data_IF_904075734746
#
_entry.id   IF_904075734746
#
_cell.length_a   1.000
_cell.length_b   1.000
_cell.length_c   1.000
_cell.angle_alpha   90.00
_cell.angle_beta   90.00
_cell.angle_gamma   90.00
#
_symmetry.space_group_name_H-M   'P 1'
#
loop_
_entity.id
_entity.type
_entity.pdbx_description
1 polymer ?
#
# COMPACT_ATOMS: atom_id res chain seq x y z
N UNK A 1 -48.96 42.44 16.28
CA UNK A 1 -49.61 40.94 15.49
C UNK A 1 -49.36 39.76 15.66
N UNK A 2 -49.20 39.08 17.03
CA UNK A 2 -49.42 37.44 17.43
C UNK A 2 -49.68 36.38 16.49
N UNK A 3 -48.61 36.02 16.48
CA UNK A 3 -48.80 34.63 15.51
C UNK A 3 -49.65 33.42 16.09
N UNK A 4 -50.64 33.05 15.39
CA UNK A 4 -51.58 32.35 15.98
C UNK A 4 -50.84 31.16 16.50
N UNK A 5 -51.84 30.19 17.76
CA UNK A 5 -50.98 29.18 18.04
C UNK A 5 -50.61 27.87 17.38
N UNK A 6 -51.35 28.02 16.07
CA UNK A 6 -51.25 26.80 15.42
C UNK A 6 -50.01 27.29 14.77
N UNK A 7 -49.75 28.29 13.94
CA UNK A 7 -48.84 29.04 13.48
C UNK A 7 -47.49 28.76 14.04
N UNK A 8 -47.47 28.90 15.10
CA UNK A 8 -45.93 28.77 15.97
C UNK A 8 -46.09 27.22 16.25
N UNK A 9 -46.27 26.45 16.35
CA UNK A 9 -47.00 24.93 16.57
C UNK A 9 -45.76 24.74 15.50
N UNK A 10 -46.83 24.90 13.90
CA UNK A 10 -45.97 24.26 12.70
C UNK A 10 -44.60 24.76 12.15
N UNK A 11 -44.35 25.95 12.65
CA UNK A 11 -43.24 26.25 12.28
C UNK A 11 -41.88 25.70 13.63
N UNK A 12 -42.27 25.14 14.36
CA UNK A 12 -41.03 24.03 15.17
C UNK A 12 -41.16 22.71 14.44
N UNK A 13 -41.96 22.44 14.08
CA UNK A 13 -42.47 21.37 13.54
C UNK A 13 -41.13 21.21 12.18
N UNK A 14 -41.99 22.19 11.15
CA UNK A 14 -40.71 22.32 9.95
C UNK A 14 -39.44 22.48 10.91
N UNK A 15 -38.78 23.43 11.78
CA UNK A 15 -37.93 23.61 11.88
C UNK A 15 -36.99 22.45 12.63
N UNK A 16 -38.01 21.29 13.22
CA UNK A 16 -37.21 20.44 13.87
C UNK A 16 -37.36 18.96 12.69
N UNK A 17 -37.90 19.09 11.20
CA UNK A 17 -38.01 18.07 10.20
C UNK A 17 -36.91 18.66 9.54
N UNK A 18 -36.57 20.17 8.93
CA UNK A 18 -35.71 20.23 8.37
C UNK A 18 -34.11 20.21 9.23
N UNK A 19 -33.94 19.98 10.54
CA UNK A 19 -32.99 19.70 11.72
C UNK A 19 -32.58 18.05 11.31
N UNK A 20 -33.45 17.39 11.10
CA UNK A 20 -33.58 16.00 10.56
C UNK A 20 -32.79 15.48 9.66
N UNK A 21 -34.00 16.30 8.45
CA UNK A 21 -33.22 16.16 7.09
C UNK A 21 -31.86 16.31 6.52
N UNK A 22 -31.43 17.55 7.85
CA UNK A 22 -29.91 17.70 7.30
C UNK A 22 -28.98 16.86 7.87
N UNK A 23 -29.60 16.66 9.49
CA UNK A 23 -28.38 15.26 10.15
C UNK A 23 -28.27 14.24 9.09
N UNK A 24 -29.33 13.97 8.52
CA UNK A 24 -29.64 12.67 7.64
C UNK A 24 -28.74 12.95 6.29
N UNK A 25 -28.28 14.15 5.93
CA UNK A 25 -27.96 14.50 4.86
C UNK A 25 -26.19 14.29 4.94
N UNK A 26 -25.98 14.71 6.19
CA UNK A 26 -24.59 14.65 6.72
C UNK A 26 -23.99 13.06 6.65
N UNK A 27 -24.78 12.63 7.64
CA UNK A 27 -24.84 11.12 7.94
C UNK A 27 -24.47 10.25 6.33
N UNK A 28 -25.33 10.23 5.56
CA UNK A 28 -25.46 10.26 4.35
C UNK A 28 -24.23 10.19 3.69
N UNK A 29 -23.59 11.41 3.65
CA UNK A 29 -22.49 12.06 2.75
C UNK A 29 -21.67 11.64 3.41
N UNK A 30 -21.18 11.23 5.01
CA UNK A 30 -20.31 10.37 5.72
C UNK A 30 -20.22 8.82 5.30
N UNK A 31 -21.17 8.14 4.90
CA UNK A 31 -21.37 7.03 4.64
C UNK A 31 -20.80 7.04 3.52
N UNK A 32 -20.87 7.35 2.58
CA UNK A 32 -20.78 7.09 1.21
C UNK A 32 -19.26 8.09 1.01
N UNK A 33 -18.81 8.67 1.80
CA UNK A 33 -16.94 8.82 1.84
C UNK A 33 -16.60 8.01 2.47
N UNK A 34 -16.87 7.13 3.76
CA UNK A 34 -16.53 5.82 4.14
C UNK A 34 -16.17 4.45 3.10
N UNK A 35 -17.60 4.54 2.22
CA UNK A 35 -17.41 3.77 1.59
C UNK A 35 -16.52 3.80 0.41
N UNK A 36 -16.32 5.08 -0.11
CA UNK A 36 -15.40 5.53 -0.85
C UNK A 36 -13.98 4.96 -0.51
N UNK A 37 -13.54 5.09 0.45
CA UNK A 37 -12.66 5.23 1.28
C UNK A 37 -11.80 3.78 1.57
N UNK A 38 -12.76 3.06 1.66
CA UNK A 38 -12.70 1.25 2.27
C UNK A 38 -12.34 0.84 0.57
N UNK A 39 -13.24 1.39 -0.82
CA UNK A 39 -13.09 0.83 -1.80
C UNK A 39 -11.53 1.18 -2.67
N UNK A 40 -10.80 1.98 -1.72
CA UNK A 40 -9.97 2.99 -2.41
C UNK A 40 -8.60 2.42 -1.92
N UNK A 41 -8.43 1.77 -0.34
CA UNK A 41 -7.74 2.11 0.23
C UNK A 41 -7.80 0.46 1.13
N UNK A 42 -6.45 -0.02 1.59
CA UNK A 42 -6.53 -1.15 2.54
C UNK A 42 -5.54 -0.77 3.45
N UNK A 43 -5.70 -0.86 4.42
CA UNK A 43 -5.01 -0.67 5.79
C UNK A 43 -4.32 -2.25 6.42
N UNK A 44 -3.24 -2.31 6.55
CA UNK A 44 -1.94 -3.22 6.82
C UNK A 44 -1.14 -2.95 7.87
N UNK A 45 -1.10 -3.58 8.70
CA UNK A 45 -0.39 -3.61 9.83
C UNK A 45 0.59 -4.87 9.72
N UNK A 46 1.75 -4.00 9.66
CA UNK A 46 2.82 -5.12 9.61
C UNK A 46 3.53 -5.87 10.38
N UNK A 47 3.58 -7.37 10.01
CA UNK A 47 3.42 -8.31 11.49
C UNK A 47 5.39 -8.80 11.32
N UNK A 48 6.33 -8.62 9.90
CA UNK A 48 7.47 -8.92 9.71
C UNK A 48 8.34 -8.02 9.81
N UNK A 49 9.43 -8.56 9.61
CA UNK A 49 10.67 -7.19 9.52
C UNK A 49 11.24 -6.68 7.87
N UNK A 50 10.66 -7.61 7.17
CA UNK A 50 11.37 -7.57 5.72
C UNK A 50 11.48 -6.07 5.23
N UNK A 51 10.56 -4.95 5.48
CA UNK A 51 10.55 -3.60 5.16
C UNK A 51 11.76 -2.33 6.07
N UNK A 52 12.12 -3.03 7.39
CA UNK A 52 12.94 -2.75 8.02
C UNK A 52 14.21 -1.84 7.46
N UNK A 53 14.75 -0.40 7.31
CA UNK A 53 14.54 0.44 8.23
C UNK A 53 13.44 1.34 7.66
N UNK A 54 12.75 1.03 6.36
CA UNK A 54 11.83 2.11 6.01
C UNK A 54 10.47 2.10 6.72
N UNK A 55 10.59 0.68 6.92
CA UNK A 55 8.38 0.20 7.87
C UNK A 55 9.42 -0.71 8.78
N UNK A 56 8.57 -0.32 9.95
CA UNK A 56 9.15 -1.02 11.16
C UNK A 56 7.83 -2.13 11.72
N UNK A 57 8.15 -3.68 12.30
CA UNK A 57 7.53 -4.30 13.04
C UNK A 57 6.10 -3.66 13.76
N UNK A 58 5.16 -3.80 13.16
CA UNK A 58 3.77 -2.74 14.22
C UNK A 58 3.50 -1.34 13.26
N UNK A 59 3.89 -1.19 12.59
CA UNK A 59 3.22 0.10 11.98
C UNK A 59 2.03 -0.36 10.80
N UNK A 60 1.30 0.76 10.69
CA UNK A 60 0.05 0.33 10.29
C UNK A 60 0.47 1.27 9.03
N UNK A 61 0.50 0.69 7.86
CA UNK A 61 0.11 1.53 6.57
C UNK A 61 -1.14 1.60 5.44
N UNK A 62 -1.50 2.43 4.77
CA UNK A 62 -2.35 2.84 3.75
C UNK A 62 -1.81 2.29 2.48
N UNK A 63 -2.77 1.15 1.80
CA UNK A 63 -2.31 0.55 0.40
C UNK A 63 -3.10 1.24 -0.40
N UNK A 64 -2.66 1.75 -1.48
CA UNK A 64 -4.00 2.65 -2.60
C UNK A 64 -3.75 1.79 -3.51
N UNK A 65 -5.30 0.90 -3.61
CA UNK A 65 -5.53 -0.14 -4.59
C UNK A 65 -5.52 0.53 -5.70
N UNK A 66 -6.19 1.72 -5.99
CA UNK A 66 -6.43 2.67 -7.49
C UNK A 66 -5.08 2.96 -8.17
N UNK A 67 -4.40 2.62 -7.59
CA UNK A 67 -2.81 3.61 -7.97
C UNK A 67 -2.52 2.82 -9.28
N UNK A 68 -2.41 1.51 -8.65
CA UNK A 68 -2.42 0.17 -9.91
C UNK A 68 -3.27 -0.03 -11.29
N UNK A 69 -4.81 0.67 -10.92
CA UNK A 69 -5.76 1.20 -12.20
C UNK A 69 -5.48 2.01 -12.86
N UNK A 70 -4.25 3.10 -12.80
CA UNK A 70 -4.00 4.43 -13.51
C UNK A 70 -2.62 4.27 -14.14
N UNK A 71 -1.45 3.41 -13.07
CA UNK A 71 0.03 3.43 -13.54
C UNK A 71 0.33 2.14 -12.68
N UNK A 72 0.54 1.28 -13.98
CA UNK A 72 2.31 0.46 -13.35
C UNK A 72 2.98 0.86 -12.25
N UNK A 73 2.85 0.02 -11.46
CA UNK A 73 4.19 -0.08 -10.57
C UNK A 73 5.72 0.21 -11.39
N UNK A 74 6.10 1.25 -10.48
CA UNK A 74 7.89 1.95 -10.44
C UNK A 74 8.30 1.22 -9.99
N UNK A 75 10.37 1.37 -10.19
CA UNK A 75 11.09 0.59 -9.42
C UNK A 75 11.15 1.62 -8.62
N UNK A 76 11.36 1.14 -6.97
CA UNK A 76 11.51 1.75 -5.91
C UNK A 76 9.63 1.61 -5.26
N UNK A 77 8.66 1.76 -5.80
CA UNK A 77 7.61 1.63 -5.81
C UNK A 77 7.43 0.04 -3.92
N UNK A 78 6.75 0.58 -2.96
CA UNK A 78 6.40 -0.08 -1.82
C UNK A 78 5.33 -1.04 -1.96
N UNK A 79 4.96 -2.54 -3.01
CA UNK A 79 3.56 -2.83 -3.23
C UNK A 79 3.51 -3.78 -2.06
N UNK A 80 2.17 -3.99 -1.45
CA UNK A 80 1.43 -4.93 -0.64
C UNK A 80 1.01 -6.29 -1.62
N UNK A 81 1.46 -7.31 -1.36
CA UNK A 81 0.93 -8.51 -2.37
C UNK A 81 0.49 -9.65 -1.48
N UNK A 82 0.01 -10.75 -1.74
CA UNK A 82 -0.27 -11.59 -1.49
C UNK A 82 0.85 -12.91 -2.21
N UNK A 83 0.89 -13.76 -0.59
CA UNK A 83 2.25 -14.27 -1.15
C UNK A 83 1.80 -15.69 -1.73
N UNK A 84 2.73 -16.08 -2.89
CA UNK A 84 2.08 -17.35 -3.90
C UNK A 84 1.88 -18.38 -2.39
N UNK A 85 2.47 -19.03 -1.34
CA UNK A 85 2.27 -19.86 -0.46
C UNK A 85 1.85 -19.05 0.75
N UNK A 86 0.96 -19.93 1.11
CA UNK A 86 0.68 -19.99 2.80
C UNK A 86 -0.37 -18.40 2.88
N UNK A 87 -0.57 -17.87 1.86
CA UNK A 87 -2.31 -17.08 2.18
C UNK A 87 -1.67 -15.69 2.94
N UNK A 88 -0.79 -15.08 3.18
CA UNK A 88 -0.41 -14.09 3.97
C UNK A 88 -0.28 -12.77 3.07
N UNK A 89 -0.50 -11.59 3.51
CA UNK A 89 0.05 -9.81 3.06
C UNK A 89 1.48 -10.20 3.22
N UNK A 90 1.76 -9.51 2.38
CA UNK A 90 3.45 -9.33 2.60
C UNK A 90 3.53 -7.92 1.81
N UNK A 91 4.77 -7.09 1.86
CA UNK A 91 5.38 -6.28 1.23
C UNK A 91 6.80 -6.69 0.64
N UNK A 92 7.04 -5.62 0.04
CA UNK A 92 8.14 -5.59 -0.88
C UNK A 92 8.50 -4.34 -1.82
N UNK A 93 9.83 -4.09 -2.25
CA UNK A 93 9.85 -2.80 -3.13
C UNK A 93 10.46 -3.21 -4.47
N UNK A 94 9.99 -2.63 -5.30
CA UNK A 94 9.50 -2.80 -6.50
C UNK A 94 11.25 -2.57 -7.11
N UNK A 95 11.64 -4.06 -7.74
CA UNK A 95 13.35 -4.34 -7.89
C UNK A 95 13.56 -4.27 -9.46
N UNK A 96 12.85 -5.12 -9.70
CA UNK A 96 12.68 -5.68 -11.05
C UNK A 96 11.77 -5.45 -12.10
N UNK A 97 11.50 -4.67 -13.29
CA UNK A 97 10.40 -4.30 -14.26
C UNK A 97 10.21 -5.81 -15.26
N UNK A 98 9.17 -5.00 -15.86
CA UNK A 98 9.15 -6.69 -17.18
C UNK A 98 9.90 -6.23 -17.94
N UNK A 99 10.61 -7.26 -18.44
CA UNK A 99 11.70 -7.13 -19.65
C UNK A 99 13.41 -7.33 -19.57
N UNK A 100 13.55 -6.71 -17.60
CA UNK A 100 14.88 -6.39 -17.31
C UNK A 100 15.12 -7.92 -17.10
N UNK A 101 16.32 -7.81 -17.11
CA UNK A 101 17.10 -9.34 -16.07
C UNK A 101 17.68 -8.59 -15.02
N UNK A 102 17.97 -9.45 -13.76
CA UNK A 102 17.84 -8.84 -12.60
C UNK A 102 18.75 -10.16 -11.55
N UNK A 103 19.78 -10.07 -11.49
CA UNK A 103 21.16 -10.37 -10.50
C UNK A 103 21.06 -10.32 -9.19
N UNK A 104 21.45 -10.72 -8.63
CA UNK A 104 22.33 -10.30 -6.69
C UNK A 104 23.82 -11.10 -6.98
N UNK A 105 24.73 -10.31 -6.73
CA UNK A 105 25.66 -10.78 -6.94
C UNK A 105 26.97 -9.63 -5.80
N UNK A 106 27.50 -10.30 -4.74
CA UNK A 106 28.51 -10.06 -3.40
C UNK A 106 27.57 -9.22 -3.07
N UNK A 107 26.34 -9.70 -2.33
CA UNK A 107 25.25 -8.49 -2.23
C UNK A 107 24.59 -7.44 -2.26
N UNK A 108 24.92 -7.16 -4.09
CA UNK A 108 24.62 -6.04 -4.45
C UNK A 108 23.80 -6.74 -5.96
N UNK A 109 22.67 -5.61 -5.98
CA UNK A 109 21.69 -5.45 -7.00
C UNK A 109 22.14 -5.01 -8.28
N UNK A 110 21.95 -5.92 -9.88
CA UNK A 110 22.49 -5.68 -10.80
C UNK A 110 21.01 -5.52 -11.88
N UNK A 111 20.66 -4.50 -12.40
CA UNK A 111 19.51 -4.74 -13.74
C UNK A 111 20.35 -4.61 -14.57
N UNK A 112 19.97 -5.30 -15.70
CA UNK A 112 20.52 -5.41 -17.13
C UNK A 112 22.50 -5.52 -16.76
N UNK A 113 22.48 -5.88 -16.27
CA UNK A 113 24.29 -6.10 -16.00
C UNK A 113 24.84 -4.56 -14.97
N UNK A 114 23.90 -3.89 -14.91
CA UNK A 114 24.45 -2.46 -14.24
C UNK A 114 23.90 -2.49 -12.35
N UNK A 115 24.73 -2.11 -11.84
CA UNK A 115 24.98 -1.82 -10.72
C UNK A 115 23.24 -1.01 -10.28
N UNK A 116 22.44 -1.33 -9.70
CA UNK A 116 21.49 -0.39 -8.69
C UNK A 116 21.78 -0.29 -7.52
N UNK A 117 21.85 1.06 -7.67
CA UNK A 117 21.75 2.43 -6.18
C UNK A 117 20.90 2.61 -5.53
N UNK A 118 20.48 1.87 -4.59
CA UNK A 118 19.70 1.49 -3.44
C UNK A 118 20.13 2.37 -2.00
N UNK A 119 19.57 3.24 -1.99
CA UNK A 119 19.99 4.16 -0.66
C UNK A 119 19.03 3.76 0.25
N UNK A 120 17.74 2.79 0.04
CA UNK A 120 16.95 2.65 1.16
C UNK A 120 17.19 1.58 1.91
N UNK A 121 18.88 0.71 1.70
CA UNK A 121 18.94 -0.53 1.94
C UNK A 121 20.44 -0.46 3.01
N UNK A 122 20.28 -1.01 4.43
CA UNK A 122 21.13 -0.85 5.13
C UNK A 122 22.58 -1.36 5.17
N UNK A 123 21.76 -2.95 4.75
CA UNK A 123 22.98 -3.92 4.19
C UNK A 123 22.83 -5.22 3.30
N UNK A 124 23.93 -5.69 2.60
CA UNK A 124 24.30 -6.63 1.90
C UNK A 124 23.28 -7.77 1.22
N UNK A 125 22.65 -8.11 0.76
CA UNK A 125 21.80 -9.50 0.80
C UNK A 125 23.34 -10.33 0.86
N UNK A 126 22.64 -11.27 1.69
CA UNK A 126 23.48 -12.36 1.96
C UNK A 126 23.36 -13.32 1.49
N UNK A 127 22.71 -13.39 -0.21
CA UNK A 127 22.89 -14.94 -0.80
C UNK A 127 23.00 -13.99 -2.53
N UNK A 128 23.36 -14.79 -3.17
CA UNK A 128 23.44 -14.13 -4.37
C UNK A 128 22.23 -15.00 -5.78
N UNK A 129 22.36 -14.40 -6.53
CA UNK A 129 20.92 -14.74 -7.44
C UNK A 129 21.26 -14.78 -8.71
N UNK A 130 21.22 -16.07 -9.71
CA UNK A 130 21.91 -15.84 -10.91
C UNK A 130 20.63 -14.97 -11.68
N UNK A 131 20.99 -14.40 -12.79
CA UNK A 131 20.35 -13.55 -13.36
C UNK A 131 19.15 -14.03 -14.40
N UNK A 132 17.89 -13.50 -13.53
CA UNK A 132 16.78 -14.16 -14.32
C UNK A 132 15.79 -12.52 -14.93
N UNK A 133 15.38 -13.12 -16.03
CA UNK A 133 14.03 -12.41 -16.73
C UNK A 133 13.19 -12.03 -16.03
N UNK A 134 12.64 -10.92 -15.64
CA UNK A 134 11.27 -10.79 -15.36
C UNK A 134 10.38 -10.84 -16.33
N UNK A 135 9.57 -11.73 -16.58
CA UNK A 135 8.28 -11.88 -17.34
C UNK A 135 7.17 -10.69 -17.70
N UNK A 136 6.47 -10.86 -18.79
CA UNK A 136 5.32 -9.69 -18.90
C UNK A 136 4.61 -9.41 -17.70
N UNK A 137 3.63 -8.13 -17.29
CA UNK A 137 2.32 -8.57 -15.86
C UNK A 137 3.26 -8.70 -14.76
N UNK A 138 4.59 -9.11 -14.28
CA UNK A 138 4.93 -9.85 -13.11
C UNK A 138 6.65 -8.38 -12.51
N UNK A 139 6.68 -8.50 -11.60
CA UNK A 139 7.72 -7.82 -10.64
C UNK A 139 8.17 -8.37 -10.25
N UNK A 140 9.59 -8.29 -9.82
CA UNK A 140 10.55 -9.02 -8.86
C UNK A 140 10.95 -7.99 -7.76
N UNK A 141 10.28 -8.50 -6.57
CA UNK A 141 10.07 -7.60 -5.18
C UNK A 141 10.89 -7.98 -4.92
N UNK A 142 12.04 -7.69 -3.49
CA UNK A 142 12.57 -7.75 -3.10
C UNK A 142 12.70 -6.82 -1.37
N UNK A 143 12.67 -7.34 0.20
CA UNK A 143 12.67 -6.93 1.16
C UNK A 143 13.84 -5.78 1.06
N UNK A 144 13.30 -4.76 2.27
CA UNK A 144 14.65 -3.89 2.09
C UNK A 144 15.67 -4.50 3.53
N UNK A 145 15.12 -5.11 4.06
CA UNK A 145 15.82 -5.40 5.12
C UNK A 145 16.67 -7.08 4.27
N UNK A 146 17.30 -6.66 3.47
CA UNK A 146 18.26 -7.45 3.08
C UNK A 146 18.63 -8.56 3.90
N UNK A 147 19.17 -7.99 4.62
CA UNK A 147 20.07 -9.54 5.83
C UNK A 147 18.81 -10.37 5.96
N UNK A 148 17.60 -10.54 5.98
CA UNK A 148 16.31 -11.82 6.23
C UNK A 148 16.53 -12.40 5.50
N UNK A 149 16.50 -12.01 3.77
CA UNK A 149 17.03 -13.30 2.97
C UNK A 149 17.55 -14.52 2.92
N UNK A 150 16.46 -15.04 3.03
CA UNK A 150 17.21 -16.77 3.31
C UNK A 150 17.34 -17.25 1.85
N UNK A 151 16.49 -17.13 0.54
CA UNK A 151 16.40 -17.93 -0.46
C UNK A 151 16.52 -17.12 -1.51
N UNK A 152 16.84 -17.15 -2.80
CA UNK A 152 16.52 -16.17 -4.19
C UNK A 152 15.95 -17.17 -4.69
N UNK A 153 14.67 -17.94 -4.54
CA UNK A 153 13.87 -18.55 -5.06
C UNK A 153 13.01 -17.46 -5.70
N UNK A 154 12.98 -17.41 -7.50
CA UNK A 154 12.62 -16.84 -8.02
C UNK A 154 10.76 -16.66 -7.91
N UNK A 155 10.27 -17.97 -7.75
CA UNK A 155 8.80 -17.88 -7.65
C UNK A 155 8.25 -17.10 -6.12
N UNK A 156 8.99 -17.02 -5.06
CA UNK A 156 9.09 -16.10 -3.93
C UNK A 156 9.39 -14.65 -4.77
N UNK A 157 10.09 -14.08 -5.02
CA UNK A 157 10.27 -13.14 -5.41
C UNK A 157 10.11 -12.07 -6.90
N UNK A 158 9.16 -13.14 -7.95
CA UNK A 158 8.48 -12.47 -8.96
C UNK A 158 6.94 -12.54 -8.77
N UNK A 159 6.54 -11.69 -8.64
CA UNK A 159 5.00 -11.62 -8.36
C UNK A 159 4.57 -11.13 -9.80
N UNK A 160 3.27 -11.91 -9.73
CA UNK A 160 2.60 -11.11 -10.98
C UNK A 160 1.10 -9.97 -10.34
N UNK A 161 0.99 -9.39 -11.45
CA UNK A 161 0.05 -7.93 -11.43
C UNK A 161 -1.28 -8.70 -10.30
N UNK A 162 -1.44 -9.56 -10.54
CA UNK A 162 -2.84 -9.73 -10.08
C UNK A 162 -2.71 -10.13 -8.69
N UNK A 163 -1.74 -10.51 -8.04
CA UNK A 163 -1.53 -10.95 -6.56
C UNK A 163 -1.23 -9.77 -5.94
N UNK A 164 -0.97 -8.38 -6.55
CA UNK A 164 -0.58 -7.09 -5.99
C UNK A 164 -1.79 -6.25 -5.00
N UNK A 165 -1.89 -6.40 -4.32
CA UNK A 165 -3.14 -5.38 -3.18
C UNK A 165 -3.09 -4.08 -3.76
N UNK A 166 -2.37 -3.74 -3.86
CA UNK A 166 -1.94 -2.17 -3.64
C UNK A 166 -0.80 -1.41 -3.52
N UNK A 167 -0.13 -0.07 -3.51
CA UNK A 167 1.01 0.64 -3.16
C UNK A 167 0.62 1.15 -2.59
N UNK A 168 1.93 1.13 -1.63
CA UNK A 168 1.96 1.83 -0.21
C UNK A 168 2.14 3.56 -0.34
N UNK A 169 1.06 3.85 0.51
CA UNK A 169 1.04 5.65 -0.17
C UNK A 169 1.46 6.49 0.88
N UNK A 170 0.97 5.54 2.56
CA UNK A 170 1.12 6.47 3.72
C UNK A 170 1.30 5.12 5.14
N UNK A 171 2.57 5.56 5.45
CA UNK A 171 2.56 5.10 6.88
C UNK A 171 1.42 5.66 7.96
N UNK A 172 0.72 5.34 8.86
CA UNK A 172 -0.51 6.30 9.48
C UNK A 172 0.09 5.76 10.96
N UNK A 173 0.51 4.22 11.46
CA UNK A 173 0.84 4.60 13.12
C UNK A 173 2.24 3.98 12.86
N UNK A 174 2.86 4.21 13.81
CA UNK A 174 2.45 5.30 14.86
C UNK A 174 2.41 6.75 14.19
N UNK A 175 1.41 7.54 15.33
CA UNK A 175 1.53 8.90 15.07
C UNK A 175 2.83 9.60 14.71
N UNK A 176 3.81 9.25 15.68
CA UNK A 176 5.01 9.61 15.93
C UNK A 176 6.09 10.04 14.17
N UNK A 177 5.31 9.10 13.13
CA UNK A 177 6.29 8.34 12.00
C UNK A 177 5.66 8.37 11.00
N UNK A 178 4.31 9.59 10.99
CA UNK A 178 3.84 9.13 10.10
C UNK A 178 4.18 10.22 8.77
N UNK A 179 4.28 8.96 7.52
CA UNK A 179 5.32 9.51 6.02
C UNK A 179 4.15 9.09 4.80
N UNK A 180 4.48 10.14 4.36
CA UNK A 180 3.69 9.65 2.92
C UNK A 180 5.12 8.85 1.97
N UNK A 181 4.73 8.08 1.30
CA UNK A 181 5.80 7.58 0.29
C UNK A 181 5.67 7.62 -1.04
N UNK A 182 5.50 8.44 -2.23
CA UNK A 182 5.80 8.93 -3.30
C UNK A 182 6.54 7.54 -4.70
#
# INVERSE_FOLDING_TARGET
MELSPRAARNRGEYKRLSIYTIAASILAAACIVALIFTVWFTAVIIDDRGMEPTLERGDAVLCDKLALTFSSPKRGDMLCYRAVYGGGVYMGRVVGLAGEEVAINGGSVYINGCLLKEDYITEACPVDMESITVGEGMFLLLPDARSSMQSTASEELIISAERIIGRVAVRVAPISSVAVFE
#
